data_IF_717072645004
#
_entry.id   IF_717072645004
#
_cell.length_a   1.000
_cell.length_b   1.000
_cell.length_c   1.000
_cell.angle_alpha   90.00
_cell.angle_beta   90.00
_cell.angle_gamma   90.00
#
_symmetry.space_group_name_H-M   'P 1'
#
loop_
_entity.id
_entity.type
_entity.pdbx_description
1 polymer ?
2 polymer ?
3 polymer ?
4 water ?
#
loop_
_entity_poly.entity_id
_entity_poly.type
_entity_poly.pdbx_seq_one_letter_code
_entity_poly.pdbx_strand_id
2 'polydeoxyribonucleotide' '(DA)(DT)(DA)(DT)(DC)(DT)(DT)(DA)(DA)(DT)(DT)(DT)(DT)(DG)(DG)(DT)(DT)(DA)(DA)(DT)(DA)' ?
3 'polydeoxyribonucleotide' '(DT)(DA)(DT)(DT)(DA)(DA)(DC)(DC)(DA)(DA)(DA)(DA)(DT)(DT)(DA)(DA)(DG)(DA)(DT)(DA)(DT)' ?
#
# COMPACT_ATOMS: atom_id res chain seq x y z
N UNK A 1 12.61 3.17 -21.29
CA UNK A 1 11.94 2.38 -22.31
C UNK A 1 10.61 2.96 -22.75
N UNK A 2 10.44 3.07 -24.06
CA UNK A 2 9.21 3.61 -24.65
C UNK A 2 8.31 2.47 -25.08
N UNK A 3 7.05 2.51 -24.64
CA UNK A 3 6.04 1.55 -25.06
C UNK A 3 5.04 2.29 -25.96
N UNK A 4 4.55 1.60 -26.98
CA UNK A 4 3.49 2.10 -27.84
C UNK A 4 2.29 1.18 -27.75
N UNK A 5 1.11 1.77 -27.57
CA UNK A 5 -0.14 1.02 -27.48
C UNK A 5 -0.98 1.30 -28.71
N UNK A 6 -1.52 0.25 -29.31
CA UNK A 6 -2.47 0.37 -30.42
C UNK A 6 -3.76 -0.36 -30.04
N UNK A 7 -4.65 0.32 -29.31
CA UNK A 7 -5.95 -0.23 -28.93
C UNK A 7 -7.05 0.56 -29.63
N UNK A 8 -7.88 -0.13 -30.41
CA UNK A 8 -9.00 0.52 -31.06
C UNK A 8 -10.06 0.97 -30.06
N UNK A 9 -10.23 0.24 -28.97
CA UNK A 9 -11.19 0.65 -27.95
C UNK A 9 -10.65 1.85 -27.18
N UNK A 10 -11.41 2.92 -27.06
CA UNK A 10 -10.86 4.13 -26.42
C UNK A 10 -10.48 3.97 -24.94
N UNK A 11 -11.36 3.41 -24.13
CA UNK A 11 -11.07 3.30 -22.70
C UNK A 11 -9.88 2.41 -22.36
N UNK A 12 -9.74 1.29 -23.05
CA UNK A 12 -8.66 0.38 -22.74
C UNK A 12 -7.33 1.02 -23.05
N UNK A 13 -7.25 1.69 -24.20
CA UNK A 13 -6.01 2.29 -24.61
C UNK A 13 -5.53 3.17 -23.49
N UNK A 14 -6.44 3.88 -22.85
CA UNK A 14 -6.06 4.82 -21.82
C UNK A 14 -5.60 4.14 -20.54
N UNK A 15 -6.39 3.20 -20.04
CA UNK A 15 -6.05 2.53 -18.82
C UNK A 15 -4.66 1.94 -18.91
N UNK A 16 -4.35 1.32 -20.04
CA UNK A 16 -3.03 0.72 -20.22
C UNK A 16 -1.94 1.75 -20.08
N UNK A 17 -2.09 2.88 -20.76
CA UNK A 17 -1.05 3.90 -20.73
C UNK A 17 -0.84 4.44 -19.33
N UNK A 18 -1.92 4.59 -18.58
CA UNK A 18 -1.81 5.11 -17.23
C UNK A 18 -1.06 4.16 -16.33
N UNK A 19 -1.37 2.88 -16.41
CA UNK A 19 -0.66 1.88 -15.63
C UNK A 19 0.80 1.85 -16.01
N UNK A 20 1.08 1.80 -17.31
CA UNK A 20 2.45 1.77 -17.80
C UNK A 20 3.26 2.96 -17.35
N UNK A 21 2.69 4.15 -17.49
CA UNK A 21 3.37 5.37 -17.06
C UNK A 21 3.66 5.32 -15.57
N UNK A 22 2.70 4.85 -14.79
CA UNK A 22 2.89 4.77 -13.35
C UNK A 22 4.09 3.94 -13.04
N UNK A 23 4.26 2.85 -13.78
CA UNK A 23 5.38 1.97 -13.55
C UNK A 23 6.68 2.74 -13.74
N UNK A 24 6.79 3.44 -14.86
CA UNK A 24 8.00 4.19 -15.14
C UNK A 24 8.38 4.17 -16.60
N UNK A 25 7.39 4.01 -17.47
CA UNK A 25 7.66 3.92 -18.90
C UNK A 25 7.26 5.17 -19.65
N UNK A 26 7.91 5.41 -20.79
CA UNK A 26 7.54 6.53 -21.62
C UNK A 26 6.54 5.94 -22.59
N UNK A 27 5.47 6.65 -22.87
CA UNK A 27 4.42 6.04 -23.70
C UNK A 27 3.75 6.84 -24.80
N UNK A 28 3.41 6.18 -25.90
CA UNK A 28 2.64 6.78 -26.98
C UNK A 28 1.52 5.81 -27.33
N UNK A 29 0.34 6.33 -27.64
CA UNK A 29 -0.80 5.49 -27.98
C UNK A 29 -1.23 5.69 -29.43
N UNK A 30 -1.83 4.65 -29.97
CA UNK A 30 -2.40 4.70 -31.29
C UNK A 30 -3.75 4.00 -31.23
N UNK A 31 -4.67 4.40 -32.10
CA UNK A 31 -5.94 3.73 -32.24
C UNK A 31 -6.11 3.10 -33.60
N UNK A 32 -5.10 3.22 -34.47
CA UNK A 32 -5.17 2.81 -35.86
C UNK A 32 -3.84 2.21 -36.26
N UNK A 33 -3.88 1.29 -37.21
CA UNK A 33 -2.63 0.76 -37.76
C UNK A 33 -1.85 1.86 -38.49
N UNK A 34 -2.55 2.64 -39.30
CA UNK A 34 -1.90 3.77 -39.97
C UNK A 34 -1.30 4.74 -38.97
N UNK A 35 -2.06 5.09 -37.92
CA UNK A 35 -1.53 5.99 -36.90
C UNK A 35 -0.36 5.35 -36.15
N UNK A 36 -0.49 4.07 -35.78
CA UNK A 36 0.62 3.33 -35.24
C UNK A 36 1.82 3.45 -36.15
N UNK A 37 1.71 2.88 -37.37
CA UNK A 37 2.78 2.84 -38.36
C UNK A 37 3.55 4.15 -38.52
N UNK A 38 2.87 5.29 -38.38
CA UNK A 38 3.57 6.57 -38.35
C UNK A 38 4.50 6.66 -37.15
N UNK A 39 3.98 6.38 -35.97
CA UNK A 39 4.80 6.50 -34.77
C UNK A 39 6.08 5.69 -34.91
N UNK A 40 5.96 4.44 -35.28
CA UNK A 40 7.11 3.56 -35.38
C UNK A 40 8.08 4.06 -36.44
N UNK A 41 7.67 5.05 -37.21
CA UNK A 41 8.55 5.63 -38.21
C UNK A 41 9.27 6.88 -37.73
N UNK A 42 8.73 7.54 -36.71
CA UNK A 42 9.37 8.72 -36.16
C UNK A 42 10.17 8.41 -34.90
N UNK A 43 9.66 7.51 -34.08
CA UNK A 43 10.33 7.21 -32.83
C UNK A 43 10.67 5.75 -32.68
N UNK A 44 11.63 5.44 -31.81
CA UNK A 44 11.98 4.06 -31.56
C UNK A 44 11.37 3.60 -30.27
N UNK A 45 10.73 2.44 -30.33
CA UNK A 45 10.06 1.91 -29.19
C UNK A 45 10.70 0.61 -28.79
N UNK A 46 10.79 0.39 -27.49
CA UNK A 46 11.40 -0.82 -26.99
C UNK A 46 10.40 -1.94 -27.05
N UNK A 47 9.13 -1.62 -26.83
CA UNK A 47 8.08 -2.61 -26.93
C UNK A 47 6.84 -2.02 -27.57
N UNK A 48 6.14 -2.81 -28.34
CA UNK A 48 4.88 -2.36 -28.91
C UNK A 48 3.78 -3.25 -28.39
N UNK A 49 2.75 -2.64 -27.83
CA UNK A 49 1.59 -3.39 -27.33
C UNK A 49 0.46 -3.16 -28.32
N UNK A 50 0.13 -4.17 -29.11
CA UNK A 50 -0.88 -4.05 -30.15
C UNK A 50 -1.97 -5.10 -29.95
N UNK A 51 -3.17 -4.76 -30.43
CA UNK A 51 -4.27 -5.71 -30.46
C UNK A 51 -4.25 -6.48 -31.78
N UNK A 52 -4.40 -7.81 -31.69
CA UNK A 52 -4.63 -8.60 -32.89
C UNK A 52 -5.95 -8.23 -33.54
N UNK A 53 -6.94 -7.85 -32.72
CA UNK A 53 -8.27 -7.51 -33.21
C UNK A 53 -8.34 -5.99 -33.37
N UNK A 54 -7.86 -5.53 -34.53
CA UNK A 54 -7.97 -4.15 -34.96
C UNK A 54 -8.82 -4.08 -36.21
N UNK A 55 -9.54 -2.98 -36.43
CA UNK A 55 -10.29 -2.86 -37.70
C UNK A 55 -9.41 -2.82 -38.94
N UNK A 56 -8.32 -2.05 -38.91
CA UNK A 56 -7.50 -1.79 -40.10
C UNK A 56 -6.24 -2.62 -40.17
N UNK A 57 -6.25 -3.82 -39.59
CA UNK A 57 -5.09 -4.69 -39.65
C UNK A 57 -5.50 -6.15 -39.59
N UNK A 58 -4.64 -7.01 -40.11
CA UNK A 58 -4.80 -8.43 -39.96
C UNK A 58 -4.08 -8.97 -38.73
N UNK A 59 -3.33 -8.12 -38.03
CA UNK A 59 -2.45 -8.60 -37.00
C UNK A 59 -1.13 -9.06 -37.59
N UNK A 60 -1.17 -10.10 -38.42
CA UNK A 60 0.06 -10.69 -38.94
C UNK A 60 0.89 -9.69 -39.75
N UNK A 61 0.23 -8.84 -40.55
CA UNK A 61 0.95 -7.79 -41.25
C UNK A 61 1.49 -6.76 -40.27
N UNK A 62 0.64 -6.31 -39.34
CA UNK A 62 1.09 -5.45 -38.24
C UNK A 62 2.37 -5.95 -37.58
N UNK A 63 2.36 -7.19 -37.09
CA UNK A 63 3.57 -7.76 -36.50
C UNK A 63 4.69 -7.85 -37.52
N UNK A 64 4.40 -7.97 -38.80
CA UNK A 64 5.48 -8.11 -39.77
C UNK A 64 6.11 -6.77 -40.09
N UNK A 65 5.28 -5.75 -40.29
CA UNK A 65 5.78 -4.42 -40.60
C UNK A 65 6.70 -3.89 -39.52
N UNK A 66 6.29 -3.97 -38.26
CA UNK A 66 7.09 -3.45 -37.15
C UNK A 66 8.42 -4.17 -36.97
N UNK A 67 8.42 -5.48 -37.07
CA UNK A 67 9.64 -6.24 -36.87
C UNK A 67 10.57 -6.16 -38.05
N UNK A 68 10.19 -5.39 -39.06
CA UNK A 68 11.05 -5.20 -40.21
C UNK A 68 11.68 -3.85 -40.11
N UNK A 69 10.90 -2.85 -39.73
CA UNK A 69 11.45 -1.53 -39.57
C UNK A 69 12.27 -1.50 -38.31
N UNK A 70 11.65 -1.83 -37.18
CA UNK A 70 12.37 -1.87 -35.93
C UNK A 70 12.57 -3.32 -35.59
N UNK A 71 13.73 -3.85 -35.94
CA UNK A 71 13.96 -5.28 -35.72
C UNK A 71 14.27 -5.62 -34.27
N UNK A 72 14.53 -4.61 -33.45
CA UNK A 72 14.87 -4.85 -32.06
C UNK A 72 13.73 -4.47 -31.16
N UNK A 73 12.64 -4.03 -31.75
CA UNK A 73 11.47 -3.69 -30.99
C UNK A 73 10.74 -4.97 -30.66
N UNK A 74 10.15 -5.06 -29.47
CA UNK A 74 9.44 -6.25 -29.06
C UNK A 74 7.97 -6.06 -29.32
N UNK A 75 7.32 -7.10 -29.79
CA UNK A 75 5.92 -7.00 -30.08
C UNK A 75 5.09 -7.89 -29.17
N UNK A 76 4.20 -7.30 -28.39
CA UNK A 76 3.32 -8.05 -27.54
C UNK A 76 1.91 -7.87 -28.02
N UNK A 77 1.24 -8.98 -28.30
CA UNK A 77 -0.11 -8.92 -28.82
C UNK A 77 -1.12 -9.19 -27.75
N UNK A 78 -2.20 -8.44 -27.77
CA UNK A 78 -3.29 -8.66 -26.83
C UNK A 78 -4.53 -9.10 -27.60
N UNK A 79 -5.24 -10.08 -27.06
CA UNK A 79 -6.45 -10.58 -27.72
C UNK A 79 -7.49 -10.97 -26.69
N UNK A 80 -8.74 -10.60 -26.96
CA UNK A 80 -9.84 -11.19 -26.23
C UNK A 80 -10.04 -12.65 -26.62
N UNK A 81 -9.73 -13.00 -27.88
CA UNK A 81 -9.75 -14.38 -28.35
C UNK A 81 -8.35 -14.96 -28.14
N UNK A 82 -8.14 -15.59 -26.97
CA UNK A 82 -6.89 -16.24 -26.64
C UNK A 82 -6.87 -17.71 -27.05
N UNK A 83 -7.58 -18.04 -28.12
CA UNK A 83 -7.59 -19.37 -28.69
C UNK A 83 -6.18 -19.88 -28.95
N UNK A 84 -6.01 -21.21 -28.83
CA UNK A 84 -4.76 -21.87 -29.17
C UNK A 84 -4.17 -21.36 -30.48
N UNK A 85 -5.00 -21.32 -31.52
CA UNK A 85 -4.50 -21.04 -32.86
C UNK A 85 -4.25 -19.55 -33.07
N UNK A 86 -5.11 -18.70 -32.51
CA UNK A 86 -4.86 -17.26 -32.55
C UNK A 86 -3.50 -16.94 -31.93
N UNK A 87 -3.20 -17.55 -30.78
CA UNK A 87 -1.89 -17.38 -30.18
C UNK A 87 -0.79 -17.84 -31.13
N UNK A 88 -0.90 -19.07 -31.65
CA UNK A 88 0.15 -19.61 -32.50
C UNK A 88 0.38 -18.72 -33.70
N UNK A 89 -0.70 -18.28 -34.35
CA UNK A 89 -0.58 -17.38 -35.49
C UNK A 89 0.26 -16.15 -35.13
N UNK A 90 -0.05 -15.53 -33.99
CA UNK A 90 0.66 -14.32 -33.58
C UNK A 90 2.14 -14.60 -33.38
N UNK A 91 2.46 -15.56 -32.50
CA UNK A 91 3.86 -15.90 -32.26
C UNK A 91 4.56 -16.28 -33.55
N UNK A 92 3.91 -17.10 -34.38
CA UNK A 92 4.49 -17.44 -35.67
C UNK A 92 4.65 -16.20 -36.55
N UNK A 93 3.70 -15.27 -36.47
CA UNK A 93 3.79 -14.04 -37.24
C UNK A 93 4.94 -13.14 -36.79
N UNK A 94 5.66 -13.53 -35.74
CA UNK A 94 6.77 -12.74 -35.24
C UNK A 94 6.54 -12.08 -33.91
N UNK A 95 5.38 -12.28 -33.30
CA UNK A 95 5.15 -11.73 -31.98
C UNK A 95 6.03 -12.37 -30.93
N UNK A 96 6.35 -11.63 -29.89
CA UNK A 96 7.22 -12.14 -28.84
C UNK A 96 6.43 -12.54 -27.61
N UNK A 97 5.19 -12.11 -27.51
CA UNK A 97 4.36 -12.53 -26.41
C UNK A 97 2.89 -12.39 -26.74
N UNK A 98 2.05 -13.20 -26.10
CA UNK A 98 0.63 -13.15 -26.33
C UNK A 98 -0.07 -13.14 -25.01
N UNK A 99 -0.99 -12.19 -24.83
CA UNK A 99 -1.72 -12.04 -23.59
C UNK A 99 -3.21 -11.98 -23.91
N UNK A 100 -4.03 -12.48 -22.98
CA UNK A 100 -5.48 -12.54 -23.18
C UNK A 100 -6.15 -11.29 -22.62
N UNK A 101 -7.28 -10.94 -23.22
CA UNK A 101 -8.03 -9.81 -22.75
C UNK A 101 -9.39 -10.37 -22.41
N UNK A 102 -9.88 -10.07 -21.23
CA UNK A 102 -9.48 -8.93 -20.41
C UNK A 102 -8.12 -9.10 -19.77
N UNK A 103 -7.46 -8.02 -19.38
CA UNK A 103 -6.10 -8.09 -18.89
C UNK A 103 -5.79 -8.10 -17.41
N UNK A 104 -4.75 -8.83 -17.00
CA UNK A 104 -4.27 -8.78 -15.63
C UNK A 104 -3.09 -7.88 -15.77
N UNK A 105 -3.14 -6.72 -15.19
CA UNK A 105 -2.07 -5.77 -15.42
C UNK A 105 -0.82 -6.06 -14.64
N UNK A 106 -0.96 -6.85 -13.59
CA UNK A 106 0.18 -7.23 -12.78
C UNK A 106 1.03 -8.20 -13.54
N UNK A 107 0.39 -9.05 -14.31
CA UNK A 107 1.10 -10.02 -15.12
C UNK A 107 1.66 -9.42 -16.39
N UNK A 108 0.98 -8.41 -16.90
CA UNK A 108 1.45 -7.75 -18.10
C UNK A 108 2.76 -7.05 -17.82
N UNK A 109 2.80 -6.28 -16.75
CA UNK A 109 4.01 -5.53 -16.41
C UNK A 109 5.18 -6.45 -16.15
N UNK A 110 4.91 -7.62 -15.59
CA UNK A 110 5.96 -8.59 -15.35
C UNK A 110 6.58 -9.06 -16.63
N UNK A 111 5.74 -9.39 -17.60
CA UNK A 111 6.23 -9.84 -18.90
C UNK A 111 6.89 -8.72 -19.66
N UNK A 112 6.38 -7.51 -19.51
CA UNK A 112 6.97 -6.37 -20.17
C UNK A 112 8.37 -6.12 -19.60
N UNK A 113 8.50 -6.27 -18.30
CA UNK A 113 9.80 -6.11 -17.67
C UNK A 113 10.75 -7.21 -18.09
N UNK A 114 10.25 -8.42 -18.25
CA UNK A 114 11.07 -9.53 -18.68
C UNK A 114 11.54 -9.36 -20.10
N UNK A 115 10.68 -8.81 -20.95
CA UNK A 115 11.00 -8.62 -22.34
C UNK A 115 11.99 -7.47 -22.53
N UNK A 116 12.00 -6.53 -21.60
CA UNK A 116 12.90 -5.39 -21.72
C UNK A 116 14.17 -5.61 -20.94
N UNK A 117 14.28 -6.76 -20.28
CA UNK A 117 15.49 -7.10 -19.54
C UNK A 117 16.48 -7.62 -20.54
N UNK A 118 16.01 -7.97 -21.72
CA UNK A 118 16.88 -8.45 -22.77
C UNK A 118 17.64 -9.70 -22.34
N UNK A 119 16.94 -10.63 -21.69
CA UNK A 119 17.57 -11.86 -21.28
C UNK A 119 18.41 -11.73 -20.04
N UNK A 120 18.42 -10.55 -19.46
CA UNK A 120 19.24 -10.32 -18.29
C UNK A 120 18.48 -10.62 -17.00
N UNK A 121 19.03 -10.15 -15.90
CA UNK A 121 18.38 -10.31 -14.62
C UNK A 121 17.93 -8.92 -14.18
N UNK A 122 17.04 -8.85 -13.19
CA UNK A 122 16.54 -7.56 -12.75
C UNK A 122 17.67 -6.72 -12.19
N UNK A 123 18.49 -7.30 -11.34
CA UNK A 123 19.65 -6.59 -10.85
C UNK A 123 20.80 -6.94 -11.76
N UNK A 124 21.40 -5.94 -12.38
CA UNK A 124 22.48 -6.16 -13.32
C UNK A 124 23.78 -6.26 -12.53
N UNK A 125 24.39 -7.45 -12.53
CA UNK A 125 25.57 -7.72 -11.71
C UNK A 125 26.73 -8.15 -12.61
N UNK A 126 27.55 -7.18 -13.02
CA UNK A 126 28.78 -7.44 -13.77
C UNK A 126 29.95 -7.13 -12.86
N UNK A 127 30.79 -8.13 -12.63
CA UNK A 127 31.94 -7.95 -11.78
C UNK A 127 31.45 -7.34 -10.49
N UNK A 128 32.18 -6.36 -9.99
CA UNK A 128 31.82 -5.75 -8.72
C UNK A 128 30.81 -4.65 -8.94
N UNK A 129 30.40 -4.47 -10.20
CA UNK A 129 29.38 -3.48 -10.51
C UNK A 129 28.01 -4.09 -10.36
N UNK A 130 27.16 -3.43 -9.58
CA UNK A 130 25.82 -3.93 -9.32
C UNK A 130 24.84 -2.78 -9.47
N UNK A 131 24.02 -2.82 -10.52
CA UNK A 131 23.04 -1.79 -10.75
C UNK A 131 21.65 -2.30 -10.46
N UNK A 132 21.04 -1.83 -9.39
CA UNK A 132 19.66 -2.20 -9.10
C UNK A 132 18.75 -1.08 -9.55
N UNK A 133 18.22 -1.20 -10.78
CA UNK A 133 17.41 -0.13 -11.34
C UNK A 133 16.13 0.09 -10.54
N UNK A 134 15.67 -0.94 -9.83
CA UNK A 134 14.45 -0.84 -9.04
C UNK A 134 14.62 0.05 -7.82
N UNK A 135 15.77 -0.03 -7.17
CA UNK A 135 16.05 0.84 -6.02
C UNK A 135 16.94 2.00 -6.42
N UNK A 136 17.16 2.18 -7.71
CA UNK A 136 18.02 3.27 -8.20
C UNK A 136 19.33 3.34 -7.47
N UNK A 137 20.13 2.28 -7.55
CA UNK A 137 21.38 2.25 -6.83
C UNK A 137 22.51 1.59 -7.60
N UNK A 138 23.69 2.17 -7.54
CA UNK A 138 24.84 1.59 -8.21
C UNK A 138 25.91 1.37 -7.16
N UNK A 139 26.46 0.17 -7.12
CA UNK A 139 27.47 -0.16 -6.13
C UNK A 139 28.65 -0.85 -6.76
N UNK A 140 29.84 -0.33 -6.54
CA UNK A 140 31.03 -0.99 -7.05
C UNK A 140 31.94 -1.34 -5.90
N UNK A 141 32.38 -2.58 -5.83
CA UNK A 141 33.29 -3.03 -4.77
C UNK A 141 32.66 -2.86 -3.40
N UNK A 142 31.34 -2.83 -3.35
CA UNK A 142 30.65 -2.65 -2.09
C UNK A 142 30.53 -1.18 -1.82
N UNK A 143 31.21 -0.37 -2.62
CA UNK A 143 31.20 1.06 -2.43
C UNK A 143 30.09 1.65 -3.26
N UNK A 144 29.34 2.58 -2.68
CA UNK A 144 28.17 3.11 -3.37
C UNK A 144 28.45 4.29 -4.25
N UNK A 145 27.91 4.25 -5.47
CA UNK A 145 28.05 5.35 -6.41
C UNK A 145 26.75 6.14 -6.37
N UNK A 146 26.84 7.44 -6.60
CA UNK A 146 25.66 8.29 -6.53
C UNK A 146 25.21 8.87 -7.87
N UNK A 147 24.42 8.12 -8.61
CA UNK A 147 23.93 8.58 -9.90
C UNK A 147 22.45 8.48 -9.84
N UNK A 148 21.75 9.52 -10.22
CA UNK A 148 20.31 9.52 -10.09
C UNK A 148 19.59 10.30 -11.18
N UNK A 149 18.39 9.88 -11.49
CA UNK A 149 17.61 10.55 -12.51
C UNK A 149 17.89 10.06 -13.89
N UNK A 150 17.66 10.92 -14.88
CA UNK A 150 17.93 10.57 -16.25
C UNK A 150 19.31 9.97 -16.39
N UNK A 151 20.31 10.57 -15.73
CA UNK A 151 21.65 10.04 -15.94
C UNK A 151 21.78 8.57 -15.53
N UNK A 152 21.01 8.13 -14.55
CA UNK A 152 21.03 6.73 -14.12
C UNK A 152 20.31 5.86 -15.11
N UNK A 153 19.28 6.41 -15.74
CA UNK A 153 18.48 5.66 -16.69
C UNK A 153 19.20 5.38 -17.98
N UNK A 154 20.04 6.30 -18.45
CA UNK A 154 20.80 6.00 -19.65
C UNK A 154 21.87 4.98 -19.34
N UNK A 155 22.31 4.91 -18.08
CA UNK A 155 23.31 3.91 -17.72
C UNK A 155 22.71 2.50 -17.71
N UNK A 156 21.52 2.34 -17.12
CA UNK A 156 20.88 1.03 -17.15
C UNK A 156 20.52 0.65 -18.59
N UNK A 157 20.01 1.61 -19.36
CA UNK A 157 19.72 1.35 -20.77
C UNK A 157 20.99 0.94 -21.51
N UNK A 158 22.09 1.66 -21.27
CA UNK A 158 23.36 1.28 -21.88
C UNK A 158 23.81 -0.09 -21.39
N UNK A 159 23.43 -0.47 -20.15
CA UNK A 159 23.84 -1.75 -19.61
C UNK A 159 22.96 -2.88 -20.14
N UNK A 160 21.64 -2.67 -20.19
CA UNK A 160 20.76 -3.63 -20.85
C UNK A 160 21.21 -3.91 -22.28
N UNK A 161 21.77 -2.90 -22.94
CA UNK A 161 22.22 -3.00 -24.32
C UNK A 161 23.75 -3.01 -24.41
N UNK A 162 24.40 -3.79 -23.55
CA UNK A 162 25.85 -3.80 -23.48
C UNK A 162 26.47 -4.31 -24.78
N UNK A 163 27.69 -3.85 -25.06
CA UNK A 163 28.46 -4.14 -26.28
C UNK A 163 27.74 -3.73 -27.55
N UNK A 164 26.71 -2.88 -27.44
CA UNK A 164 25.99 -2.34 -28.58
C UNK A 164 25.98 -0.83 -28.48
N UNK A 165 26.12 -0.15 -29.61
CA UNK A 165 26.03 1.30 -29.61
C UNK A 165 24.57 1.70 -29.57
N UNK A 166 24.28 2.81 -28.90
CA UNK A 166 22.93 3.34 -28.76
C UNK A 166 22.97 4.80 -29.19
N UNK A 167 22.34 5.10 -30.32
CA UNK A 167 22.32 6.45 -30.83
C UNK A 167 21.66 7.39 -29.82
N UNK A 168 22.08 8.65 -29.85
CA UNK A 168 21.52 9.64 -28.93
C UNK A 168 20.01 9.77 -29.11
N UNK A 169 19.51 9.51 -30.33
CA UNK A 169 18.07 9.58 -30.57
C UNK A 169 17.33 8.48 -29.82
N UNK A 170 17.92 7.28 -29.75
CA UNK A 170 17.26 6.18 -29.04
C UNK A 170 17.25 6.42 -27.53
N UNK A 171 18.37 6.91 -26.98
CA UNK A 171 18.39 7.29 -25.57
C UNK A 171 17.35 8.36 -25.29
N UNK A 172 17.23 9.35 -26.17
CA UNK A 172 16.18 10.35 -26.04
C UNK A 172 14.80 9.71 -26.12
N UNK A 173 14.59 8.91 -27.17
CA UNK A 173 13.29 8.27 -27.38
C UNK A 173 12.89 7.41 -26.20
N UNK A 174 13.85 6.75 -25.55
CA UNK A 174 13.53 5.79 -24.50
C UNK A 174 13.21 6.45 -23.16
N UNK A 175 13.85 7.58 -22.86
CA UNK A 175 13.86 8.09 -21.49
C UNK A 175 13.12 9.42 -21.35
N UNK A 176 13.09 10.26 -22.38
CA UNK A 176 12.44 11.56 -22.31
C UNK A 176 11.05 11.49 -22.92
N UNK A 177 10.11 12.23 -22.31
CA UNK A 177 8.72 12.19 -22.76
C UNK A 177 8.59 12.77 -24.16
N UNK A 178 9.12 13.97 -24.38
CA UNK A 178 9.06 14.58 -25.71
C UNK A 178 10.44 14.65 -26.33
N UNK A 179 10.95 13.54 -26.86
CA UNK A 179 12.37 13.50 -27.28
C UNK A 179 12.71 14.52 -28.35
N UNK A 180 11.73 14.97 -29.14
CA UNK A 180 12.03 15.90 -30.23
C UNK A 180 12.37 17.28 -29.70
N UNK A 181 11.84 17.67 -28.53
CA UNK A 181 11.99 19.03 -28.02
C UNK A 181 13.32 19.23 -27.32
N UNK A 182 13.71 18.29 -26.44
CA UNK A 182 14.95 18.45 -25.69
C UNK A 182 16.13 18.48 -26.64
N UNK A 183 17.13 19.29 -26.31
CA UNK A 183 18.32 19.35 -27.14
C UNK A 183 19.15 18.08 -26.92
N UNK A 184 19.86 17.61 -27.95
CA UNK A 184 20.58 16.35 -27.73
C UNK A 184 21.81 16.45 -26.84
N UNK A 185 22.05 17.59 -26.19
CA UNK A 185 23.19 17.76 -25.32
C UNK A 185 22.82 17.26 -23.95
N UNK A 186 21.55 17.05 -23.71
CA UNK A 186 21.11 16.51 -22.45
C UNK A 186 21.74 15.13 -22.29
N UNK A 187 21.86 14.40 -23.39
CA UNK A 187 22.48 13.09 -23.36
C UNK A 187 23.96 13.16 -23.06
N UNK A 188 24.64 14.16 -23.60
CA UNK A 188 26.08 14.28 -23.41
C UNK A 188 26.46 14.72 -22.01
N UNK A 189 25.68 15.63 -21.43
CA UNK A 189 25.93 16.05 -20.06
C UNK A 189 25.68 14.89 -19.13
N UNK A 190 24.72 14.04 -19.48
CA UNK A 190 24.45 12.85 -18.68
C UNK A 190 25.62 11.88 -18.70
N UNK A 191 26.18 11.64 -19.87
CA UNK A 191 27.32 10.76 -19.97
C UNK A 191 28.50 11.32 -19.19
N UNK A 192 28.66 12.63 -19.20
CA UNK A 192 29.72 13.25 -18.43
C UNK A 192 29.47 13.02 -16.96
N UNK A 193 28.22 13.12 -16.55
CA UNK A 193 27.89 12.88 -15.16
C UNK A 193 28.23 11.45 -14.79
N UNK A 194 27.85 10.51 -15.64
CA UNK A 194 28.15 9.11 -15.36
C UNK A 194 29.63 8.87 -15.27
N UNK A 195 30.38 9.29 -16.28
CA UNK A 195 31.81 9.06 -16.28
C UNK A 195 32.45 9.70 -15.08
N UNK A 196 32.03 10.92 -14.76
CA UNK A 196 32.62 11.66 -13.65
C UNK A 196 32.46 10.94 -12.32
N UNK A 197 31.31 10.31 -12.11
CA UNK A 197 31.05 9.66 -10.84
C UNK A 197 31.24 8.15 -10.91
N UNK A 198 31.77 7.67 -12.02
CA UNK A 198 31.99 6.23 -12.17
C UNK A 198 33.30 5.92 -12.88
N UNK A 199 33.38 6.23 -14.17
CA UNK A 199 34.57 5.88 -14.93
C UNK A 199 35.82 6.58 -14.43
N UNK A 200 35.71 7.87 -14.15
CA UNK A 200 36.87 8.64 -13.71
C UNK A 200 37.37 8.25 -12.30
N UNK A 201 36.46 8.23 -11.32
CA UNK A 201 36.92 7.93 -9.96
C UNK A 201 37.25 6.47 -9.77
N UNK A 202 36.51 5.58 -10.42
CA UNK A 202 36.73 4.14 -10.22
C UNK A 202 37.68 3.55 -11.25
N UNK A 203 38.59 4.36 -11.77
CA UNK A 203 39.59 3.85 -12.72
C UNK A 203 39.04 2.86 -13.73
N UNK A 204 37.94 3.22 -14.39
CA UNK A 204 37.33 2.33 -15.37
C UNK A 204 36.87 3.08 -16.60
N UNK A 205 36.45 2.36 -17.63
CA UNK A 205 35.93 2.98 -18.85
C UNK A 205 34.66 2.29 -19.26
N UNK A 206 33.57 2.59 -18.58
CA UNK A 206 32.31 1.91 -18.86
C UNK A 206 31.69 2.29 -20.20
N UNK A 207 31.69 3.57 -20.53
CA UNK A 207 31.05 4.01 -21.76
C UNK A 207 32.03 4.45 -22.83
N UNK A 208 31.80 4.01 -24.06
CA UNK A 208 32.67 4.39 -25.17
C UNK A 208 31.86 5.19 -26.16
N UNK A 209 32.48 6.22 -26.73
CA UNK A 209 31.77 7.06 -27.67
C UNK A 209 32.21 6.76 -29.10
N UNK A 210 31.23 6.67 -30.01
CA UNK A 210 31.47 6.34 -31.41
C UNK A 210 30.86 7.44 -32.26
N UNK A 211 31.70 8.17 -33.01
CA UNK A 211 31.28 9.40 -33.67
C UNK A 211 30.22 9.11 -34.74
N UNK A 212 29.17 9.94 -34.73
CA UNK A 212 28.03 9.77 -35.63
C UNK A 212 27.40 8.39 -35.50
N UNK A 213 27.44 7.83 -34.29
CA UNK A 213 26.89 6.52 -34.00
C UNK A 213 26.10 6.55 -32.70
N UNK A 214 26.81 6.83 -31.61
CA UNK A 214 26.20 6.91 -30.29
C UNK A 214 27.22 6.51 -29.23
N UNK A 215 26.72 5.95 -28.15
CA UNK A 215 27.54 5.49 -27.03
C UNK A 215 27.37 3.99 -26.86
N UNK A 216 28.38 3.36 -26.26
CA UNK A 216 28.38 1.91 -26.08
C UNK A 216 28.95 1.59 -24.71
N UNK A 217 28.19 0.86 -23.90
CA UNK A 217 28.66 0.39 -22.61
C UNK A 217 29.57 -0.81 -22.80
N UNK A 218 30.68 -0.82 -22.07
CA UNK A 218 31.62 -1.94 -22.09
C UNK A 218 32.24 -2.09 -20.71
N UNK A 219 32.62 -3.31 -20.36
CA UNK A 219 33.35 -3.58 -19.13
C UNK A 219 34.47 -4.59 -19.41
N UNK A 220 35.51 -4.17 -20.16
CA UNK A 220 36.65 -5.03 -20.50
C UNK A 220 37.78 -4.93 -19.48
N UNK B 1 -16.75 -11.47 23.63
CA UNK B 1 -16.97 -11.03 24.99
C UNK B 1 -16.76 -12.14 25.97
N UNK B 2 -16.12 -11.84 27.09
CA UNK B 2 -15.93 -12.84 28.11
C UNK B 2 -16.74 -12.46 29.30
N UNK B 3 -17.71 -13.29 29.65
CA UNK B 3 -18.57 -13.02 30.79
C UNK B 3 -18.31 -14.03 31.89
N UNK B 4 -18.27 -13.57 33.13
CA UNK B 4 -18.04 -14.46 34.25
C UNK B 4 -19.32 -14.59 35.07
N UNK B 5 -19.73 -15.82 35.35
CA UNK B 5 -20.97 -16.04 36.10
C UNK B 5 -20.69 -16.55 37.50
N UNK B 6 -21.00 -15.74 38.51
CA UNK B 6 -20.84 -16.18 39.88
C UNK B 6 -22.20 -16.52 40.45
N UNK B 7 -22.56 -17.79 40.40
CA UNK B 7 -23.86 -18.21 40.89
C UNK B 7 -23.79 -19.41 41.81
N UNK B 8 -24.41 -19.29 42.98
CA UNK B 8 -24.44 -20.38 43.93
C UNK B 8 -25.24 -21.58 43.41
N UNK B 9 -26.38 -21.33 42.78
CA UNK B 9 -27.21 -22.40 42.26
C UNK B 9 -26.61 -22.99 40.98
N UNK B 10 -26.22 -24.25 41.06
CA UNK B 10 -25.60 -24.91 39.90
C UNK B 10 -26.60 -25.04 38.75
N UNK B 11 -27.84 -25.32 39.09
CA UNK B 11 -28.87 -25.41 38.09
C UNK B 11 -28.81 -24.23 37.17
N UNK B 12 -29.01 -23.04 37.71
CA UNK B 12 -29.00 -21.83 36.91
C UNK B 12 -27.67 -21.58 36.25
N UNK B 13 -26.59 -21.67 37.01
CA UNK B 13 -25.29 -21.37 36.48
C UNK B 13 -25.05 -22.14 35.21
N UNK B 14 -25.40 -23.43 35.18
CA UNK B 14 -25.31 -24.17 33.93
C UNK B 14 -26.23 -23.56 32.87
N UNK B 15 -27.45 -23.17 33.26
CA UNK B 15 -28.37 -22.55 32.30
C UNK B 15 -27.82 -21.21 31.81
N UNK B 16 -27.35 -20.36 32.71
CA UNK B 16 -26.76 -19.07 32.32
C UNK B 16 -25.67 -19.29 31.29
N UNK B 17 -24.73 -20.17 31.60
CA UNK B 17 -23.63 -20.45 30.68
C UNK B 17 -24.18 -20.90 29.33
N UNK B 18 -25.01 -21.94 29.32
CA UNK B 18 -25.47 -22.54 28.07
C UNK B 18 -26.08 -21.49 27.13
N UNK B 19 -26.94 -20.61 27.66
CA UNK B 19 -27.47 -19.54 26.84
C UNK B 19 -26.38 -18.59 26.37
N UNK B 20 -25.39 -18.31 27.22
CA UNK B 20 -24.37 -17.32 26.89
C UNK B 20 -23.42 -17.85 25.81
N UNK B 21 -23.04 -19.13 25.88
CA UNK B 21 -22.24 -19.70 24.80
C UNK B 21 -23.03 -19.74 23.50
N UNK B 22 -24.33 -20.07 23.58
CA UNK B 22 -25.18 -20.10 22.40
C UNK B 22 -25.16 -18.77 21.63
N UNK B 23 -24.85 -17.66 22.31
CA UNK B 23 -24.76 -16.38 21.63
C UNK B 23 -23.36 -16.05 21.14
N UNK B 24 -22.35 -16.84 21.49
CA UNK B 24 -21.01 -16.58 21.05
C UNK B 24 -20.15 -15.84 22.05
N UNK B 25 -20.52 -15.85 23.32
CA UNK B 25 -19.69 -15.28 24.37
C UNK B 25 -18.72 -16.32 24.88
N UNK B 26 -17.45 -15.95 25.02
CA UNK B 26 -16.57 -16.71 25.88
C UNK B 26 -17.10 -16.61 27.31
N UNK B 27 -17.19 -17.74 28.00
CA UNK B 27 -17.80 -17.71 29.31
C UNK B 27 -17.15 -18.60 30.32
N UNK B 28 -16.93 -18.09 31.52
CA UNK B 28 -16.39 -18.90 32.58
C UNK B 28 -17.36 -18.78 33.74
N UNK B 29 -17.38 -19.77 34.62
CA UNK B 29 -18.36 -19.77 35.70
C UNK B 29 -17.77 -19.98 37.09
N UNK B 30 -18.57 -19.69 38.10
CA UNK B 30 -18.12 -19.85 39.48
C UNK B 30 -19.32 -19.91 40.41
N UNK B 31 -19.07 -20.08 41.69
CA UNK B 31 -20.13 -20.11 42.68
C UNK B 31 -19.56 -19.51 43.94
N UNK B 32 -18.28 -19.16 43.88
CA UNK B 32 -17.62 -18.58 45.04
C UNK B 32 -17.01 -17.26 44.65
N UNK B 33 -17.21 -16.24 45.48
CA UNK B 33 -16.63 -14.95 45.20
C UNK B 33 -15.14 -15.13 45.14
N UNK B 34 -14.61 -15.91 46.06
CA UNK B 34 -13.19 -16.17 46.04
C UNK B 34 -12.83 -16.67 44.66
N UNK B 35 -13.57 -17.67 44.20
CA UNK B 35 -13.27 -18.22 42.89
C UNK B 35 -13.34 -17.14 41.85
N UNK B 36 -14.31 -16.25 41.97
CA UNK B 36 -14.49 -15.21 40.99
C UNK B 36 -13.28 -14.32 40.88
N UNK B 37 -12.77 -13.88 42.02
CA UNK B 37 -11.64 -12.96 42.00
C UNK B 37 -10.43 -13.61 41.36
N UNK B 38 -10.33 -14.93 41.49
CA UNK B 38 -9.19 -15.62 40.93
C UNK B 38 -9.19 -15.48 39.43
N UNK B 39 -10.35 -15.72 38.82
CA UNK B 39 -10.44 -15.59 37.39
C UNK B 39 -10.08 -14.18 37.00
N UNK B 40 -10.52 -13.22 37.79
CA UNK B 40 -10.29 -11.83 37.46
C UNK B 40 -8.81 -11.58 37.32
N UNK B 41 -8.02 -12.07 38.26
CA UNK B 41 -6.60 -11.86 38.24
C UNK B 41 -5.95 -12.41 37.00
N UNK B 42 -6.34 -13.61 36.61
CA UNK B 42 -5.74 -14.24 35.45
C UNK B 42 -6.26 -13.68 34.14
N UNK B 43 -7.55 -13.38 34.06
CA UNK B 43 -8.12 -12.91 32.81
C UNK B 43 -9.04 -11.73 32.95
N UNK B 44 -9.24 -10.99 31.87
CA UNK B 44 -10.13 -9.84 31.91
C UNK B 44 -11.46 -10.26 31.35
N UNK B 45 -12.52 -10.02 32.11
CA UNK B 45 -13.84 -10.35 31.65
C UNK B 45 -14.60 -9.07 31.39
N UNK B 46 -15.24 -8.99 30.24
CA UNK B 46 -15.97 -7.79 29.89
C UNK B 46 -17.10 -7.52 30.88
N UNK B 47 -17.72 -8.58 31.39
CA UNK B 47 -18.78 -8.42 32.36
C UNK B 47 -18.80 -9.55 33.35
N UNK B 48 -19.31 -9.27 34.54
CA UNK B 48 -19.44 -10.28 35.55
C UNK B 48 -20.85 -10.22 36.04
N UNK B 49 -21.61 -11.29 35.88
CA UNK B 49 -22.94 -11.33 36.44
C UNK B 49 -22.86 -12.10 37.72
N UNK B 50 -23.41 -11.55 38.79
CA UNK B 50 -23.29 -12.19 40.08
C UNK B 50 -24.54 -12.05 40.91
N UNK B 51 -24.80 -13.04 41.74
CA UNK B 51 -25.99 -13.01 42.58
C UNK B 51 -25.78 -12.14 43.78
N UNK B 52 -26.76 -11.31 44.10
CA UNK B 52 -26.66 -10.46 45.27
C UNK B 52 -26.63 -11.36 46.48
N UNK B 53 -27.30 -12.50 46.39
CA UNK B 53 -27.33 -13.43 47.49
C UNK B 53 -26.38 -14.59 47.26
N UNK B 54 -25.36 -14.68 48.09
CA UNK B 54 -24.42 -15.77 48.00
C UNK B 54 -24.06 -16.15 49.41
N UNK B 55 -23.42 -17.33 49.61
CA UNK B 55 -23.04 -17.61 50.98
C UNK B 55 -22.21 -16.46 51.52
N UNK B 56 -21.39 -15.87 50.68
CA UNK B 56 -20.53 -14.77 51.10
C UNK B 56 -21.38 -13.60 51.57
N UNK B 57 -22.33 -13.18 50.75
CA UNK B 57 -23.19 -12.06 51.11
C UNK B 57 -22.41 -10.81 51.42
N UNK B 58 -21.21 -10.69 50.87
CA UNK B 58 -20.40 -9.49 51.08
C UNK B 58 -21.14 -8.30 50.52
N UNK B 59 -21.96 -8.53 49.50
CA UNK B 59 -22.74 -7.46 48.92
C UNK B 59 -21.90 -6.50 48.10
N UNK B 60 -21.89 -5.24 48.49
CA UNK B 60 -21.15 -4.23 47.74
C UNK B 60 -19.69 -4.60 47.68
N UNK B 61 -19.20 -5.28 48.70
CA UNK B 61 -17.79 -5.62 48.75
C UNK B 61 -17.38 -6.44 47.54
N UNK B 62 -18.35 -7.04 46.88
CA UNK B 62 -18.04 -7.80 45.67
C UNK B 62 -17.92 -6.83 44.51
N UNK B 63 -18.92 -5.98 44.34
CA UNK B 63 -18.92 -5.06 43.21
C UNK B 63 -17.74 -4.11 43.29
N UNK B 64 -17.49 -3.58 44.48
CA UNK B 64 -16.41 -2.62 44.64
C UNK B 64 -15.06 -3.27 44.41
N UNK B 65 -14.96 -4.56 44.75
CA UNK B 65 -13.70 -5.26 44.58
C UNK B 65 -13.44 -5.52 43.10
N UNK B 66 -14.43 -6.04 42.41
CA UNK B 66 -14.24 -6.37 41.00
C UNK B 66 -13.78 -5.12 40.27
N UNK B 67 -14.40 -4.00 40.58
CA UNK B 67 -14.06 -2.74 39.94
C UNK B 67 -12.67 -2.29 40.30
N UNK B 68 -12.26 -2.54 41.53
CA UNK B 68 -10.96 -2.08 41.98
C UNK B 68 -9.84 -2.83 41.29
N UNK B 69 -9.97 -4.14 41.22
CA UNK B 69 -8.93 -4.95 40.63
C UNK B 69 -8.94 -4.84 39.12
N UNK B 70 -10.14 -4.88 38.55
CA UNK B 70 -10.28 -4.77 37.10
C UNK B 70 -11.38 -3.78 36.75
N UNK B 71 -11.04 -2.50 36.58
CA UNK B 71 -12.06 -1.46 36.48
C UNK B 71 -12.80 -1.42 35.15
N UNK B 72 -12.17 -1.90 34.08
CA UNK B 72 -12.80 -1.87 32.76
C UNK B 72 -13.91 -2.91 32.61
N UNK B 73 -14.16 -3.66 33.67
CA UNK B 73 -15.18 -4.70 33.66
C UNK B 73 -16.47 -4.20 34.26
N UNK B 74 -17.59 -4.72 33.75
CA UNK B 74 -18.88 -4.28 34.25
C UNK B 74 -19.41 -5.28 35.24
N UNK B 75 -20.28 -4.83 36.12
CA UNK B 75 -20.88 -5.72 37.08
C UNK B 75 -22.40 -5.69 36.95
N UNK B 76 -23.00 -6.82 36.64
CA UNK B 76 -24.45 -6.90 36.56
C UNK B 76 -24.89 -7.75 37.70
N UNK B 77 -25.81 -7.29 38.52
CA UNK B 77 -26.19 -8.03 39.70
C UNK B 77 -27.53 -8.72 39.54
N UNK B 78 -27.60 -10.01 39.87
CA UNK B 78 -28.84 -10.77 39.78
C UNK B 78 -29.41 -11.06 41.14
N UNK B 79 -30.69 -10.80 41.32
CA UNK B 79 -31.32 -11.07 42.57
C UNK B 79 -32.79 -11.35 42.47
N UNK B 80 -33.29 -12.11 43.42
CA UNK B 80 -34.68 -12.47 43.44
C UNK B 80 -35.37 -11.58 44.40
N UNK B 81 -34.64 -10.64 44.95
CA UNK B 81 -35.25 -9.66 45.77
C UNK B 81 -35.48 -8.49 44.83
N UNK B 82 -36.74 -8.19 44.52
CA UNK B 82 -37.08 -7.14 43.56
C UNK B 82 -37.37 -5.83 44.22
N UNK B 83 -37.29 -5.80 45.54
CA UNK B 83 -37.56 -4.59 46.26
C UNK B 83 -36.74 -3.44 45.73
N UNK B 84 -37.34 -2.27 45.68
CA UNK B 84 -36.65 -1.09 45.22
C UNK B 84 -35.34 -0.90 45.94
N UNK B 85 -35.33 -1.16 47.24
CA UNK B 85 -34.12 -0.97 48.03
C UNK B 85 -33.00 -1.88 47.60
N UNK B 86 -33.33 -3.10 47.24
CA UNK B 86 -32.31 -4.02 46.79
C UNK B 86 -31.71 -3.46 45.53
N UNK B 87 -32.55 -3.08 44.58
CA UNK B 87 -32.05 -2.55 43.33
C UNK B 87 -31.23 -1.31 43.55
N UNK B 88 -31.75 -0.38 44.34
CA UNK B 88 -31.06 0.88 44.54
C UNK B 88 -29.77 0.70 45.29
N UNK B 89 -29.82 -0.09 46.36
CA UNK B 89 -28.65 -0.25 47.19
C UNK B 89 -27.59 -0.99 46.44
N UNK B 90 -27.97 -1.76 45.42
CA UNK B 90 -26.97 -2.45 44.61
C UNK B 90 -26.34 -1.53 43.59
N UNK B 91 -27.15 -0.75 42.90
CA UNK B 91 -26.65 0.15 41.90
C UNK B 91 -25.82 1.24 42.53
N UNK B 92 -26.19 1.63 43.74
CA UNK B 92 -25.43 2.64 44.46
C UNK B 92 -24.12 2.06 44.96
N UNK B 93 -23.95 0.76 44.84
CA UNK B 93 -22.73 0.11 45.30
C UNK B 93 -21.75 -0.05 44.17
N UNK B 94 -22.17 0.25 42.95
CA UNK B 94 -21.26 0.19 41.82
C UNK B 94 -21.72 -0.70 40.71
N UNK B 95 -22.91 -1.27 40.84
CA UNK B 95 -23.42 -2.15 39.83
C UNK B 95 -23.78 -1.32 38.64
N UNK B 96 -23.41 -1.80 37.47
CA UNK B 96 -23.75 -1.08 36.26
C UNK B 96 -25.16 -1.45 35.87
N UNK B 97 -25.65 -2.60 36.33
CA UNK B 97 -27.02 -3.00 36.06
C UNK B 97 -27.58 -3.94 37.11
N UNK B 98 -28.88 -3.97 37.27
CA UNK B 98 -29.54 -4.86 38.20
C UNK B 98 -30.65 -5.64 37.55
N UNK B 99 -30.43 -6.92 37.35
CA UNK B 99 -31.44 -7.76 36.76
C UNK B 99 -32.15 -8.55 37.83
N UNK B 100 -33.33 -9.04 37.52
CA UNK B 100 -34.12 -9.76 38.48
C UNK B 100 -34.34 -11.23 38.17
N UNK B 101 -34.43 -12.04 39.22
CA UNK B 101 -34.65 -13.47 39.08
C UNK B 101 -35.93 -13.86 39.74
N UNK B 102 -36.84 -14.46 38.99
CA UNK B 102 -36.71 -15.32 37.82
C UNK B 102 -36.15 -14.59 36.63
N UNK B 103 -35.28 -15.22 35.86
CA UNK B 103 -34.62 -14.53 34.77
C UNK B 103 -35.24 -14.60 33.39
N UNK B 104 -35.30 -13.47 32.68
CA UNK B 104 -35.78 -13.47 31.30
C UNK B 104 -34.57 -13.41 30.43
N UNK B 105 -34.05 -14.55 30.10
CA UNK B 105 -32.79 -14.62 29.35
C UNK B 105 -32.80 -13.77 28.10
N UNK B 106 -33.96 -13.53 27.50
CA UNK B 106 -34.03 -12.67 26.33
C UNK B 106 -33.62 -11.24 26.69
N UNK B 107 -34.28 -10.66 27.69
CA UNK B 107 -33.89 -9.34 28.17
C UNK B 107 -32.45 -9.37 28.64
N UNK B 108 -32.10 -10.39 29.44
CA UNK B 108 -30.73 -10.49 29.97
C UNK B 108 -29.71 -10.41 28.86
N UNK B 109 -29.94 -11.14 27.77
CA UNK B 109 -28.98 -11.13 26.68
C UNK B 109 -28.92 -9.75 26.01
N UNK B 110 -30.06 -9.08 25.90
CA UNK B 110 -30.07 -7.76 25.26
C UNK B 110 -29.31 -6.74 26.09
N UNK B 111 -29.51 -6.76 27.41
CA UNK B 111 -28.83 -5.82 28.30
C UNK B 111 -27.33 -6.02 28.38
N UNK B 112 -26.87 -7.26 28.33
CA UNK B 112 -25.44 -7.53 28.31
C UNK B 112 -24.84 -6.98 27.04
N UNK B 113 -25.59 -7.06 25.96
CA UNK B 113 -25.12 -6.54 24.68
C UNK B 113 -24.98 -5.04 24.73
N UNK B 114 -25.88 -4.36 25.42
CA UNK B 114 -25.81 -2.92 25.55
C UNK B 114 -24.70 -2.49 26.47
N UNK B 115 -24.36 -3.32 27.44
CA UNK B 115 -23.30 -2.99 28.37
C UNK B 115 -21.97 -3.34 27.77
N UNK B 116 -21.99 -3.87 26.57
CA UNK B 116 -20.74 -4.29 25.93
C UNK B 116 -20.56 -3.64 24.57
N UNK B 117 -21.56 -2.90 24.11
CA UNK B 117 -21.43 -2.18 22.84
C UNK B 117 -20.34 -1.12 22.89
N UNK B 118 -19.45 -1.13 21.92
CA UNK B 118 -18.32 -0.22 21.94
C UNK B 118 -18.58 1.05 21.17
N UNK B 119 -19.37 0.96 20.11
CA UNK B 119 -19.66 2.11 19.30
C UNK B 119 -18.68 2.36 18.18
N UNK B 120 -18.60 3.61 17.73
CA UNK B 120 -17.72 3.94 16.63
C UNK B 120 -16.42 4.62 17.01
N UNK B 121 -15.30 4.12 16.49
CA UNK B 121 -14.00 4.70 16.81
C UNK B 121 -13.36 5.33 15.60
N UNK B 122 -12.72 6.47 15.80
CA UNK B 122 -12.03 7.13 14.71
C UNK B 122 -10.56 6.77 14.72
N UNK B 123 -10.20 5.83 15.58
CA UNK B 123 -8.81 5.44 15.70
C UNK B 123 -8.33 4.67 14.52
N UNK B 124 -7.13 5.01 14.05
CA UNK B 124 -6.54 4.30 12.93
C UNK B 124 -5.36 3.55 13.51
N UNK B 125 -5.29 2.25 13.24
CA UNK B 125 -4.19 1.45 13.77
C UNK B 125 -3.50 0.64 12.68
N UNK B 126 -2.17 0.75 12.58
CA UNK B 126 -1.44 -0.06 11.62
C UNK B 126 -0.15 -0.52 12.30
N UNK B 127 0.02 -1.83 12.41
CA UNK B 127 1.19 -2.39 13.07
C UNK B 127 1.36 -1.77 14.42
N UNK B 128 2.56 -1.31 14.72
CA UNK B 128 2.83 -0.72 16.01
C UNK B 128 2.31 0.71 16.03
N UNK B 129 1.73 1.17 14.93
CA UNK B 129 1.32 2.55 14.88
C UNK B 129 -0.17 2.77 15.06
N UNK B 130 -0.52 3.59 16.04
CA UNK B 130 -1.92 3.89 16.25
C UNK B 130 -2.12 5.38 16.21
N UNK B 131 -3.13 5.83 15.49
CA UNK B 131 -3.39 7.25 15.37
C UNK B 131 -4.72 7.60 16.03
N UNK B 132 -4.72 8.16 17.22
CA UNK B 132 -6.01 8.55 17.80
C UNK B 132 -6.33 10.00 17.52
N UNK B 133 -7.23 10.24 16.58
CA UNK B 133 -7.56 11.60 16.19
C UNK B 133 -8.37 12.34 17.24
N UNK B 134 -9.10 11.63 18.09
CA UNK B 134 -9.95 12.29 19.06
C UNK B 134 -9.15 12.74 20.25
N UNK B 135 -8.08 12.04 20.56
CA UNK B 135 -7.21 12.39 21.67
C UNK B 135 -5.94 13.10 21.22
N UNK B 136 -5.76 13.25 19.92
CA UNK B 136 -4.54 13.84 19.38
C UNK B 136 -3.38 13.04 19.91
N UNK B 137 -3.39 11.75 19.63
CA UNK B 137 -2.35 10.89 20.16
C UNK B 137 -1.83 9.93 19.11
N UNK B 138 -0.55 10.07 18.79
CA UNK B 138 0.10 9.17 17.84
C UNK B 138 1.11 8.37 18.60
N UNK B 139 0.86 7.07 18.72
CA UNK B 139 1.75 6.21 19.46
C UNK B 139 2.29 5.11 18.57
N UNK B 140 3.60 4.97 18.53
CA UNK B 140 4.20 3.88 17.77
C UNK B 140 4.88 2.94 18.74
N UNK B 141 4.54 1.67 18.65
CA UNK B 141 5.12 0.69 19.55
C UNK B 141 5.13 1.25 20.95
N UNK B 142 4.00 1.78 21.40
CA UNK B 142 3.91 2.27 22.77
C UNK B 142 4.70 3.54 23.03
N UNK B 143 5.23 4.14 21.98
CA UNK B 143 6.05 5.32 22.15
C UNK B 143 5.38 6.52 21.56
N UNK B 144 4.75 7.30 22.40
CA UNK B 144 4.07 8.47 21.93
C UNK B 144 5.00 9.34 21.12
N UNK B 145 4.58 9.72 19.92
CA UNK B 145 5.37 10.61 19.11
C UNK B 145 4.73 11.97 19.27
N UNK B 146 5.52 13.02 19.31
CA UNK B 146 4.96 14.35 19.57
C UNK B 146 4.57 15.11 18.34
N UNK B 147 3.52 14.68 17.67
CA UNK B 147 3.02 15.40 16.52
C UNK B 147 1.74 16.04 16.95
N UNK B 148 1.59 17.32 16.69
CA UNK B 148 0.43 18.02 17.13
C UNK B 148 0.04 19.07 16.14
N UNK B 149 -1.19 19.54 16.23
CA UNK B 149 -1.64 20.58 15.34
C UNK B 149 -1.89 20.15 13.92
N UNK B 150 -1.79 21.10 13.01
CA UNK B 150 -2.06 20.82 11.61
C UNK B 150 -1.22 19.67 11.08
N UNK B 151 0.04 19.60 11.50
CA UNK B 151 0.82 18.44 11.08
C UNK B 151 0.10 17.14 11.42
N UNK B 152 -0.57 17.08 12.56
CA UNK B 152 -1.29 15.88 12.97
C UNK B 152 -2.44 15.57 12.06
N UNK B 153 -3.18 16.60 11.70
CA UNK B 153 -4.32 16.43 10.82
C UNK B 153 -3.88 16.08 9.41
N UNK B 154 -2.72 16.58 9.01
CA UNK B 154 -2.21 16.25 7.69
C UNK B 154 -1.85 14.77 7.66
N UNK B 155 -1.22 14.30 8.73
CA UNK B 155 -0.87 12.90 8.81
C UNK B 155 -2.14 12.06 8.78
N UNK B 156 -3.17 12.50 9.47
CA UNK B 156 -4.40 11.73 9.53
C UNK B 156 -5.03 11.62 8.16
N UNK B 157 -5.25 12.75 7.50
CA UNK B 157 -5.88 12.74 6.20
C UNK B 157 -5.18 11.80 5.27
N UNK B 158 -3.86 11.72 5.38
CA UNK B 158 -3.10 10.88 4.49
C UNK B 158 -3.36 9.43 4.81
N UNK B 159 -3.29 9.09 6.08
CA UNK B 159 -3.54 7.73 6.48
C UNK B 159 -4.92 7.31 6.05
N UNK B 160 -5.89 8.21 6.17
CA UNK B 160 -7.26 7.90 5.80
C UNK B 160 -7.37 7.72 4.30
N UNK B 161 -6.40 8.21 3.56
CA UNK B 161 -6.39 8.02 2.13
C UNK B 161 -5.13 7.25 1.80
N UNK B 162 -4.83 6.22 2.58
CA UNK B 162 -3.60 5.48 2.40
C UNK B 162 -3.39 4.94 1.00
N UNK B 163 -2.14 4.73 0.61
CA UNK B 163 -1.81 4.25 -0.73
C UNK B 163 -2.15 5.33 -1.73
N UNK B 164 -3.36 5.84 -1.67
CA UNK B 164 -3.78 6.91 -2.57
C UNK B 164 -2.95 8.18 -2.32
N UNK B 165 -2.84 9.02 -3.36
CA UNK B 165 -2.08 10.25 -3.22
C UNK B 165 -2.98 11.47 -3.00
N UNK B 166 -2.55 12.39 -2.14
CA UNK B 166 -3.34 13.58 -1.88
C UNK B 166 -2.63 14.84 -2.32
N UNK B 167 -3.31 15.67 -3.10
CA UNK B 167 -2.73 16.91 -3.58
C UNK B 167 -2.52 17.89 -2.46
N UNK B 168 -1.54 18.74 -2.61
CA UNK B 168 -1.31 19.75 -1.61
C UNK B 168 -2.59 20.52 -1.43
N UNK B 169 -3.29 20.78 -2.53
CA UNK B 169 -4.53 21.54 -2.47
C UNK B 169 -5.63 20.80 -1.73
N UNK B 170 -5.75 19.51 -1.98
CA UNK B 170 -6.75 18.72 -1.30
C UNK B 170 -6.51 18.85 0.19
N UNK B 171 -5.27 18.70 0.61
CA UNK B 171 -4.92 18.83 2.01
C UNK B 171 -5.28 20.21 2.51
N UNK B 172 -5.05 21.21 1.67
CA UNK B 172 -5.35 22.57 2.06
C UNK B 172 -6.84 22.78 2.24
N UNK B 173 -7.63 22.31 1.30
CA UNK B 173 -9.08 22.51 1.37
C UNK B 173 -9.63 21.76 2.54
N UNK B 174 -9.10 20.58 2.79
CA UNK B 174 -9.61 19.76 3.86
C UNK B 174 -9.16 20.28 5.19
N UNK B 175 -7.87 20.13 5.47
CA UNK B 175 -7.36 20.52 6.79
C UNK B 175 -7.40 22.01 7.01
N UNK B 176 -7.08 22.78 5.99
CA UNK B 176 -7.02 24.23 6.16
C UNK B 176 -8.30 24.88 5.70
N UNK B 177 -8.50 26.11 6.12
CA UNK B 177 -9.69 26.84 5.74
C UNK B 177 -9.26 27.99 4.87
N UNK B 178 -10.20 28.57 4.15
CA UNK B 178 -9.86 29.63 3.21
C UNK B 178 -8.54 29.34 2.50
N UNK B 179 -8.44 28.23 1.75
CA UNK B 179 -7.15 27.88 1.12
C UNK B 179 -6.64 28.93 0.16
N UNK B 180 -7.48 29.87 -0.28
CA UNK B 180 -7.03 30.91 -1.19
C UNK B 180 -6.06 31.89 -0.54
N UNK B 181 -6.00 31.92 0.79
CA UNK B 181 -5.21 32.89 1.52
C UNK B 181 -4.18 32.22 2.43
N UNK B 182 -3.50 31.19 1.93
CA UNK B 182 -2.43 30.51 2.66
C UNK B 182 -1.29 30.23 1.69
N UNK B 183 -0.06 30.35 2.19
CA UNK B 183 1.11 29.99 1.38
C UNK B 183 1.23 28.47 1.33
N UNK B 184 1.29 27.87 0.15
CA UNK B 184 1.34 26.40 0.06
C UNK B 184 2.50 25.78 0.82
N UNK B 185 3.55 26.55 1.12
CA UNK B 185 4.68 26.05 1.90
C UNK B 185 4.26 25.46 3.23
N UNK B 186 3.07 25.81 3.70
CA UNK B 186 2.56 25.28 4.96
C UNK B 186 2.57 23.76 4.94
N UNK B 187 2.24 23.17 3.80
CA UNK B 187 2.25 21.72 3.66
C UNK B 187 3.65 21.14 3.76
N UNK B 188 4.61 21.81 3.14
CA UNK B 188 5.99 21.34 3.21
C UNK B 188 6.50 21.35 4.63
N UNK B 189 6.24 22.42 5.34
CA UNK B 189 6.69 22.52 6.71
C UNK B 189 5.94 21.50 7.55
N UNK B 190 4.73 21.15 7.17
CA UNK B 190 3.98 20.11 7.87
C UNK B 190 4.55 18.73 7.67
N UNK B 191 4.88 18.38 6.43
CA UNK B 191 5.49 17.09 6.14
C UNK B 191 6.85 16.99 6.81
N UNK B 192 7.57 18.09 6.93
CA UNK B 192 8.87 18.08 7.59
C UNK B 192 8.75 17.69 9.04
N UNK B 193 7.84 18.31 9.75
CA UNK B 193 7.63 18.00 11.15
C UNK B 193 7.20 16.57 11.28
N UNK B 194 6.33 16.14 10.38
CA UNK B 194 5.88 14.78 10.38
C UNK B 194 7.09 13.85 10.24
N UNK B 195 7.90 14.08 9.23
CA UNK B 195 9.08 13.24 9.07
C UNK B 195 10.06 13.40 10.23
N UNK B 196 10.33 14.63 10.61
CA UNK B 196 11.25 14.88 11.70
C UNK B 196 10.85 14.16 12.97
N UNK B 197 9.57 14.10 13.26
CA UNK B 197 9.11 13.51 14.51
C UNK B 197 8.91 12.00 14.49
N UNK B 198 8.30 11.50 13.42
CA UNK B 198 8.03 10.09 13.35
C UNK B 198 8.91 9.39 12.31
N UNK B 199 8.70 9.68 11.03
CA UNK B 199 9.46 8.97 10.01
C UNK B 199 10.91 8.77 10.38
N UNK B 200 11.51 9.75 11.04
CA UNK B 200 12.93 9.64 11.36
C UNK B 200 13.22 8.69 12.52
N UNK B 201 12.72 8.99 13.72
CA UNK B 201 13.07 8.11 14.84
C UNK B 201 12.50 6.72 14.63
N UNK B 202 11.51 6.58 13.75
CA UNK B 202 10.93 5.28 13.47
C UNK B 202 11.69 4.58 12.36
N UNK B 203 12.61 5.28 11.71
CA UNK B 203 13.42 4.68 10.66
C UNK B 203 12.61 3.94 9.61
N UNK B 204 11.55 4.58 9.12
CA UNK B 204 10.74 3.99 8.06
C UNK B 204 9.95 5.10 7.42
N UNK B 205 10.07 5.24 6.10
CA UNK B 205 9.36 6.29 5.41
C UNK B 205 7.90 6.24 5.78
N UNK B 206 7.36 7.36 6.20
CA UNK B 206 5.97 7.42 6.52
C UNK B 206 5.28 8.01 5.33
N UNK B 207 5.78 9.16 4.88
CA UNK B 207 5.16 9.83 3.75
C UNK B 207 6.13 9.80 2.57
N UNK B 208 5.58 9.73 1.37
CA UNK B 208 6.35 9.77 0.14
C UNK B 208 5.82 10.86 -0.76
N UNK B 209 6.72 11.62 -1.35
CA UNK B 209 6.37 12.69 -2.27
C UNK B 209 6.48 12.18 -3.71
N UNK B 210 5.58 12.64 -4.57
CA UNK B 210 5.52 12.23 -5.97
C UNK B 210 5.48 13.49 -6.82
N UNK B 211 6.36 13.55 -7.82
CA UNK B 211 6.53 14.73 -8.66
C UNK B 211 5.20 15.22 -9.23
N UNK B 212 4.84 16.46 -8.91
CA UNK B 212 3.61 17.11 -9.34
C UNK B 212 2.35 16.40 -8.88
N UNK B 213 2.50 15.35 -8.11
CA UNK B 213 1.35 14.58 -7.69
C UNK B 213 1.00 14.95 -6.28
N UNK B 214 2.00 15.08 -5.44
CA UNK B 214 1.75 15.38 -4.05
C UNK B 214 2.30 14.29 -3.18
N UNK B 215 1.57 13.95 -2.13
CA UNK B 215 2.08 12.96 -1.22
C UNK B 215 1.07 11.86 -1.04
N UNK B 216 1.55 10.69 -0.67
CA UNK B 216 0.67 9.59 -0.39
C UNK B 216 1.19 8.91 0.85
N UNK B 217 0.29 8.52 1.73
CA UNK B 217 0.72 7.79 2.92
C UNK B 217 1.20 6.39 2.50
N UNK B 218 2.37 6.01 2.99
CA UNK B 218 2.99 4.73 2.64
C UNK B 218 3.56 4.14 3.92
N UNK B 219 2.80 3.27 4.59
CA UNK B 219 3.30 2.54 5.74
C UNK B 219 3.27 1.05 5.39
N UNK B 220 4.33 0.56 4.72
CA UNK B 220 4.42 -0.88 4.43
C UNK B 220 5.53 -1.54 5.24
N UNK B 221 5.57 -1.29 6.55
CA UNK B 221 6.64 -1.83 7.38
C UNK B 221 6.22 -1.70 8.85
N UNK B 222 7.17 -1.94 9.75
CA UNK B 222 6.94 -1.85 11.19
C UNK B 222 7.04 -0.41 11.66
#
# INVERSE_FOLDING_TARGET
MRILVIEDEISLNKTIIDNLNEFGYQTDSSENFKDGEYFIGIRHYDLVLASWNLPDGDGAELVNTIKHKSPRTSVMIMSAKADKDTEIKALKAGADDFVKKPLDFDILLARIEARLRLGGTNVIKIEDLVIDPDEEKITYKGQDIELKGKPFEVLTHLARHSDQIVSKEQLLDAIWEEPELVTPNVIEVAINQIRQKMDKPLNISTIETVRRRGYRFCFPKKS
MRILVIEDEISLNKTIIDNLNEFGYQTDSSENFKDGEYFIGIRHYDLVLASWNLPDGDGAELVNTIKHKSPRTSVMIMSAKADKDTEIKALKAGADDFVKKPLDFDILLARIEARLRLGGTNVIKIEDLVIDPDEEKITYKGQDIELKGKPFEVLTHLARHSDQIVSKEQLLDAIWEEPELVTPNVIEVAINQIRQKMDKPLNISTIETVRRRGYRFCFPKKS
#
